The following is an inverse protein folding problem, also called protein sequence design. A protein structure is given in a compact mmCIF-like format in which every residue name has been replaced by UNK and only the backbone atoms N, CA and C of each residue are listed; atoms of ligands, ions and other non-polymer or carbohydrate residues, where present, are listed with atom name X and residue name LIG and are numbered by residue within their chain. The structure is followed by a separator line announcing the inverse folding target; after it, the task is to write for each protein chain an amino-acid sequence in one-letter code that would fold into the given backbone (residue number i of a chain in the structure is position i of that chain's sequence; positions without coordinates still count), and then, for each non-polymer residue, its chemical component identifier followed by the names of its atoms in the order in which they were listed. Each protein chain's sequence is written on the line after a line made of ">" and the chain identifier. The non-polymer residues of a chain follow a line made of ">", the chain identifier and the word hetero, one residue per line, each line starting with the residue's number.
data_IF_155903200382
#
_entry.id   IF_155903200382
#
_cell.length_a   1.000
_cell.length_b   1.000
_cell.length_c   1.000
_cell.angle_alpha   90.00
_cell.angle_beta   90.00
_cell.angle_gamma   90.00
#
_symmetry.space_group_name_H-M   'P 1'
#
loop_
_entity.id
_entity.type
_entity.pdbx_description
1 polymer ?
#
# COMPACT_ATOMS: atom_id res chain seq x y z
N UNK A 1 18.88 -18.59 1.52
CA UNK A 1 18.93 -16.96 1.67
C UNK A 1 17.52 -16.73 1.42
N UNK A 2 17.56 -15.31 1.76
CA UNK A 2 16.06 -14.52 2.04
C UNK A 2 15.72 -13.99 0.84
N UNK A 3 15.00 -14.44 0.19
CA UNK A 3 14.89 -13.10 -1.32
C UNK A 3 14.21 -11.88 -1.18
N UNK A 4 15.07 -10.55 -2.25
CA UNK A 4 14.02 -9.61 -2.05
C UNK A 4 12.56 -9.79 -1.75
N UNK A 5 11.99 -8.71 -1.15
CA UNK A 5 10.89 -9.09 -0.54
C UNK A 5 10.06 -10.13 0.66
N UNK A 6 11.23 -10.87 1.09
CA UNK A 6 10.96 -11.88 2.16
C UNK A 6 10.99 -10.94 3.47
N UNK A 7 11.29 -9.92 3.54
CA UNK A 7 11.05 -9.06 4.95
C UNK A 7 11.43 -9.43 6.09
N UNK A 8 13.09 -10.02 5.75
CA UNK A 8 13.54 -10.70 6.83
C UNK A 8 13.12 -11.92 6.92
N UNK A 9 11.90 -12.10 6.67
CA UNK A 9 11.57 -13.70 7.15
C UNK A 9 11.33 -14.56 5.81
N UNK A 10 11.74 -15.43 5.32
CA UNK A 10 11.47 -16.62 4.01
C UNK A 10 10.49 -16.85 4.18
N UNK A 11 10.01 -16.38 2.88
CA UNK A 11 8.55 -17.15 2.04
C UNK A 11 7.64 -15.86 2.64
N UNK A 12 7.64 -14.81 3.27
CA UNK A 12 6.53 -13.75 3.91
C UNK A 12 5.77 -13.21 3.08
N UNK A 13 6.50 -13.01 1.91
CA UNK A 13 6.34 -12.41 0.47
C UNK A 13 4.67 -13.27 0.16
N UNK A 14 5.12 -13.99 -0.16
CA UNK A 14 4.22 -15.38 -1.15
C UNK A 14 2.81 -15.28 0.21
N UNK A 15 3.22 -15.37 1.28
CA UNK A 15 1.99 -16.08 2.44
C UNK A 15 1.39 -14.60 2.14
N UNK A 16 2.20 -13.11 2.14
CA UNK A 16 0.75 -12.36 2.76
C UNK A 16 0.17 -11.97 1.24
N UNK A 17 1.09 -12.36 0.19
CA UNK A 17 0.19 -12.46 -1.12
C UNK A 17 -1.18 -13.54 -1.51
N UNK A 18 -0.77 -14.79 -0.61
CA UNK A 18 -1.82 -15.48 -0.53
C UNK A 18 -3.02 -14.90 -0.01
N UNK A 19 -3.05 -14.12 0.80
CA UNK A 19 -4.05 -14.14 1.94
C UNK A 19 -4.82 -12.70 1.09
N UNK A 20 -4.20 -12.00 0.46
CA UNK A 20 -4.63 -11.06 -0.38
C UNK A 20 -5.42 -11.95 -1.93
N UNK A 21 -4.79 -12.17 -2.26
CA UNK A 21 -5.65 -13.61 -3.17
C UNK A 21 -7.03 -13.68 -2.78
N UNK A 22 -6.72 -14.57 -1.53
CA UNK A 22 -7.98 -15.47 -0.89
C UNK A 22 -9.02 -14.36 -0.30
N UNK A 23 -8.61 -12.93 0.00
CA UNK A 23 -9.58 -11.85 0.12
C UNK A 23 -10.25 -11.87 -0.73
N UNK A 24 -9.84 -11.63 -2.28
CA UNK A 24 -10.21 -10.71 -3.23
C UNK A 24 -11.08 -12.04 -3.49
N UNK A 25 -11.26 -13.47 -3.70
CA UNK A 25 -11.66 -14.41 -4.25
C UNK A 25 -13.22 -14.34 -2.67
N UNK A 26 -12.80 -14.15 -1.90
CA UNK A 26 -13.98 -14.03 -0.71
C UNK A 26 -14.64 -12.54 -1.17
N UNK A 27 -14.51 -11.44 -1.88
CA UNK A 27 -14.90 -10.41 -2.08
C UNK A 27 -15.48 -10.48 -3.72
N UNK A 28 -14.88 -11.37 -4.39
CA UNK A 28 -15.77 -11.61 -5.21
C UNK A 28 -17.40 -12.31 -5.55
N UNK A 29 -16.97 -13.10 -4.13
CA UNK A 29 -18.03 -14.33 -4.49
C UNK A 29 -19.04 -12.96 -3.30
N UNK A 30 -18.67 -12.19 -3.13
CA UNK A 30 -19.63 -11.32 -1.60
C UNK A 30 -20.16 -10.20 -2.92
N UNK A 31 -19.63 -9.85 -3.53
CA UNK A 31 -20.24 -8.54 -4.34
C UNK A 31 -19.89 -8.66 -6.07
N UNK A 32 -19.58 -9.55 -6.39
CA UNK A 32 -19.76 -10.18 -7.96
C UNK A 32 -18.86 -8.70 -8.59
N UNK A 33 -19.32 -8.90 -9.95
CA UNK A 33 -18.30 -7.45 -10.65
C UNK A 33 -19.06 -6.31 -10.21
N UNK A 34 -18.15 -5.75 -10.40
CA UNK A 34 -18.40 -4.24 -10.09
C UNK A 34 -17.74 -3.33 -10.84
N UNK A 35 -18.07 -1.89 -11.66
CA UNK A 35 -17.57 -0.93 -12.37
C UNK A 35 -17.83 0.34 -11.82
N UNK A 36 -16.69 1.07 -11.72
CA UNK A 36 -17.09 2.62 -11.01
C UNK A 36 -16.36 3.27 -11.86
N UNK A 37 -16.49 4.46 -11.92
CA UNK A 37 -15.40 5.45 -11.76
C UNK A 37 -14.27 5.84 -11.13
N UNK A 38 -13.34 6.21 -11.67
CA UNK A 38 -12.33 6.14 -10.70
C UNK A 38 -12.23 7.11 -9.51
N UNK A 39 -12.52 8.45 -9.93
CA UNK A 39 -12.94 9.21 -8.80
C UNK A 39 -11.70 10.24 -8.33
N UNK A 40 -10.39 9.80 -9.38
CA UNK A 40 -9.38 10.43 -8.56
C UNK A 40 -9.17 11.94 -9.46
N UNK A 41 -7.86 12.80 -9.34
CA UNK A 41 -7.53 13.57 -9.94
C UNK A 41 -6.82 14.63 -9.02
N UNK A 42 -6.50 16.12 -10.26
CA UNK A 42 -5.29 17.01 -9.64
C UNK A 42 -6.44 17.82 -8.29
N UNK A 43 -7.72 17.83 -8.40
CA UNK A 43 -8.50 18.46 -7.12
C UNK A 43 -7.54 17.70 -5.81
N UNK A 44 -7.16 16.53 -5.93
CA UNK A 44 -6.36 15.92 -4.23
C UNK A 44 -5.15 16.41 -4.68
N UNK A 45 -4.39 16.95 -5.02
CA UNK A 45 -3.00 17.34 -5.06
C UNK A 45 -2.81 18.32 -3.89
N UNK A 46 -3.23 18.77 -3.22
CA UNK A 46 -2.99 19.58 -2.28
C UNK A 46 -2.87 18.79 -1.46
N UNK A 47 -3.69 17.79 -0.89
CA UNK A 47 -3.20 16.80 0.00
C UNK A 47 -2.45 15.79 -0.08
N UNK A 48 -2.29 14.87 -1.36
CA UNK A 48 -0.87 14.65 -1.61
C UNK A 48 0.40 15.49 -1.49
N UNK A 49 0.46 16.43 -1.75
CA UNK A 49 1.38 17.38 -1.01
C UNK A 49 1.75 17.55 0.55
N UNK A 50 0.73 17.72 0.92
CA UNK A 50 0.78 17.59 2.41
C UNK A 50 1.22 16.19 2.78
N UNK A 51 0.46 15.32 2.69
CA UNK A 51 1.50 13.80 2.60
C UNK A 51 2.72 13.52 2.48
N UNK A 52 3.38 14.16 1.65
CA UNK A 52 4.48 13.71 1.01
C UNK A 52 5.21 15.04 1.98
N UNK A 53 5.19 15.99 2.46
CA UNK A 53 5.93 16.73 3.52
C UNK A 53 5.31 15.57 4.74
N UNK A 54 4.75 15.69 5.28
CA UNK A 54 4.48 14.95 6.35
C UNK A 54 5.30 13.38 6.72
N UNK A 55 5.21 12.97 5.54
CA UNK A 55 6.09 11.81 5.65
C UNK A 55 8.03 12.23 5.32
N UNK A 56 8.21 13.67 4.69
CA UNK A 56 9.38 14.04 5.11
C UNK A 56 10.04 14.40 6.28
N UNK A 57 9.27 15.12 6.84
CA UNK A 57 9.34 15.53 8.05
C UNK A 57 9.00 14.35 9.09
N UNK A 58 8.60 13.53 9.13
CA UNK A 58 8.17 12.65 10.00
C UNK A 58 9.84 11.28 9.77
N UNK A 59 10.20 11.76 8.52
CA UNK A 59 11.37 10.67 8.26
C UNK A 59 12.96 11.78 8.89
N UNK A 60 12.50 12.61 8.59
CA UNK A 60 14.31 13.59 9.39
C UNK A 60 13.93 13.41 10.78
N UNK A 61 13.20 13.19 11.45
CA UNK A 61 12.63 13.66 13.07
C UNK A 61 12.39 12.12 13.45
N UNK A 62 12.67 11.00 13.04
CA UNK A 62 12.48 9.61 13.42
C UNK A 62 11.20 8.79 14.07
N UNK A 63 10.30 10.14 13.02
CA UNK A 63 9.00 9.60 13.69
C UNK A 63 8.49 8.88 12.73
N UNK A 64 8.85 8.40 11.62
CA UNK A 64 8.48 8.40 10.38
C UNK A 64 7.52 6.82 10.91
N UNK A 65 6.49 6.47 10.38
CA UNK A 65 5.96 5.19 10.19
C UNK A 65 4.76 4.77 9.58
N UNK A 66 4.48 3.33 9.32
CA UNK A 66 3.53 2.75 8.51
C UNK A 66 2.62 3.40 8.15
N UNK A 67 1.79 4.40 8.76
CA UNK A 67 0.76 5.19 8.55
C UNK A 67 1.10 5.88 7.62
N UNK A 68 2.17 6.98 7.73
CA UNK A 68 2.84 7.70 7.12
C UNK A 68 3.31 7.21 5.73
N UNK A 69 3.98 6.62 5.64
CA UNK A 69 3.85 5.79 3.85
C UNK A 69 2.75 5.71 3.43
N UNK A 70 1.48 4.40 3.73
CA UNK A 70 0.60 4.18 3.30
C UNK A 70 -0.22 5.20 2.91
N UNK A 71 -0.57 6.25 3.74
CA UNK A 71 -1.31 7.43 3.20
C UNK A 71 -0.57 8.35 2.17
N UNK A 72 0.49 8.59 2.27
CA UNK A 72 1.20 9.56 1.25
C UNK A 72 0.60 8.36 -0.12
N UNK A 73 1.16 7.57 -0.05
CA UNK A 73 0.64 6.62 -1.61
C UNK A 73 -0.88 6.53 -1.94
N UNK A 74 -1.23 6.57 -1.21
CA UNK A 74 -3.36 6.63 -1.25
C UNK A 74 -3.21 7.67 -1.65
N UNK A 75 -2.84 9.07 -1.09
CA UNK A 75 -3.19 10.77 -1.74
C UNK A 75 -2.47 10.55 -3.15
N UNK A 76 -1.46 10.23 -3.43
CA UNK A 76 -0.54 10.13 -4.92
C UNK A 76 -1.46 9.55 -6.03
N UNK A 77 -2.39 8.20 -5.67
CA UNK A 77 -3.22 7.82 -6.25
C UNK A 77 -4.08 8.21 -6.82
N UNK A 78 -5.21 8.97 -5.47
CA UNK A 78 -6.04 9.88 -5.20
C UNK A 78 -6.14 11.29 -6.32
N UNK A 79 -4.50 11.73 -6.54
CA UNK A 79 -4.41 13.38 -7.04
C UNK A 79 -3.93 12.68 -8.94
N UNK A 80 -4.34 11.68 -9.46
CA UNK A 80 -3.55 10.71 -10.72
C UNK A 80 -4.83 11.39 -10.90
N UNK A 81 -4.24 11.84 -12.66
CA UNK A 81 -5.68 11.49 -13.31
C UNK A 81 -5.41 10.99 -15.13
N UNK A 82 -3.61 10.13 -15.38
CA UNK A 82 -3.79 9.27 -16.23
C UNK A 82 -3.73 7.62 -15.73
N UNK A 83 -4.99 6.88 -16.40
CA UNK A 83 -5.10 5.35 -16.09
C UNK A 83 -4.05 4.87 -15.63
N UNK A 84 -2.89 4.98 -16.95
CA UNK A 84 -1.62 3.95 -16.45
C UNK A 84 -0.72 4.48 -15.51
N UNK A 85 -0.62 5.75 -14.82
CA UNK A 85 0.01 6.27 -13.96
C UNK A 85 -0.86 5.81 -12.09
N UNK A 86 -2.17 6.43 -12.65
CA UNK A 86 -3.23 5.62 -11.23
C UNK A 86 -3.01 3.94 -11.18
N UNK A 87 -2.80 3.49 -12.34
CA UNK A 87 -2.33 2.02 -11.82
C UNK A 87 -0.97 1.77 -11.20
N UNK A 88 0.14 2.52 -11.30
CA UNK A 88 1.15 2.56 -11.31
C UNK A 88 1.12 2.77 -9.38
N UNK A 89 0.55 3.86 -9.05
CA UNK A 89 0.13 4.29 -7.80
C UNK A 89 -0.40 3.44 -7.10
N UNK A 90 -1.50 2.85 -7.44
CA UNK A 90 -2.50 1.42 -7.24
C UNK A 90 -1.53 0.98 -6.34
N UNK A 91 -0.31 0.19 -7.29
CA UNK A 91 0.31 -0.74 -7.23
C UNK A 91 1.62 -0.83 -6.14
N UNK A 92 1.99 0.71 -5.94
CA UNK A 92 2.46 0.96 -4.65
C UNK A 92 1.46 0.98 -3.15
N UNK A 93 0.44 1.61 -3.84
CA UNK A 93 0.04 1.07 -2.20
C UNK A 93 -0.64 -0.16 -2.30
N UNK A 94 -0.75 -1.21 -2.91
CA UNK A 94 -0.78 -2.47 -2.40
C UNK A 94 0.68 -3.23 -1.82
N UNK A 95 1.84 -2.71 -2.65
CA UNK A 95 2.96 -2.32 -2.09
C UNK A 95 3.43 -2.59 -0.73
N UNK A 96 2.77 -1.39 -0.03
CA UNK A 96 2.96 -0.71 0.55
C UNK A 96 2.37 -1.63 2.23
N UNK A 97 1.06 -1.96 1.69
CA UNK A 97 0.07 -2.53 2.33
C UNK A 97 0.95 -3.93 2.70
N UNK A 98 0.81 -4.61 1.92
CA UNK A 98 1.64 -6.14 1.92
C UNK A 98 3.20 -5.83 2.69
N UNK A 99 3.74 -4.73 2.70
CA UNK A 99 4.97 -4.77 2.99
C UNK A 99 4.72 -4.52 4.50
N UNK A 100 3.67 -3.72 4.93
CA UNK A 100 3.06 -3.26 5.98
C UNK A 100 3.08 -4.40 7.36
N UNK A 101 2.16 -5.77 6.77
CA UNK A 101 1.59 -6.66 6.93
C UNK A 101 3.32 -7.55 7.00
N UNK A 102 3.52 -7.51 6.09
CA UNK A 102 4.84 -8.87 6.57
C UNK A 102 5.75 -8.24 8.05
N UNK A 103 5.60 -6.71 7.76
CA UNK A 103 6.29 -6.24 9.28
C UNK A 103 5.82 -6.92 10.30
N UNK A 104 4.53 -6.74 10.61
CA UNK A 104 3.43 -6.94 11.66
C UNK A 104 3.76 -8.74 11.72
N UNK A 105 3.59 -9.40 10.66
CA UNK A 105 3.77 -10.91 10.94
C UNK A 105 5.37 -11.22 11.32
N UNK A 106 6.31 -10.09 10.76
CA UNK A 106 7.51 -10.08 11.74
C UNK A 106 8.27 -9.94 13.43
N UNK A 107 7.33 -9.13 13.94
CA UNK A 107 7.07 -9.02 14.98
C UNK A 107 6.45 -10.32 15.73
N UNK A 108 5.22 -10.51 15.48
CA UNK A 108 4.62 -11.45 15.89
C UNK A 108 5.33 -13.12 16.06
N UNK A 109 5.87 -13.10 14.80
CA UNK A 109 6.90 -14.50 15.05
C UNK A 109 8.66 -14.60 15.39
N UNK A 110 8.90 -13.76 15.43
CA UNK A 110 9.76 -12.96 16.33
C UNK A 110 9.80 -13.04 18.18
N UNK A 111 8.46 -12.96 19.31
CA UNK A 111 8.51 -12.66 19.98
C UNK A 111 8.44 -13.97 20.94
#
# INVERSE_FOLDING_TARGET
>A
MTQPGDYGVPGSLHRVLADVTTERVAQDAMWGLQEHPDGTGPAYAPEADLAKRAVADAAAEGRLTWRHILHEEVLEAFAEDDPGRLRTELIQVAAVAVKWVQALDARENGS
#
